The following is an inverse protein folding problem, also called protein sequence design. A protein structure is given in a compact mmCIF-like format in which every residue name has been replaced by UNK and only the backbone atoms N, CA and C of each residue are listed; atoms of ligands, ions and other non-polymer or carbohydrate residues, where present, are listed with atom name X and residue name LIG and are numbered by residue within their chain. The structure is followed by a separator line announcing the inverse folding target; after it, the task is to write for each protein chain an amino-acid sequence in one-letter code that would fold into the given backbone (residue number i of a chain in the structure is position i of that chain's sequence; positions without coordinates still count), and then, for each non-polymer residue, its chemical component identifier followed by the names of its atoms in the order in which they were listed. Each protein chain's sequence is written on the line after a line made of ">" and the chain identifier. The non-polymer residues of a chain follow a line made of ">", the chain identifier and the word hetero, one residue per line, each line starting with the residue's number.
data_IF_080577542400
#
_entry.id   IF_080577542400
#
_cell.length_a   1.000
_cell.length_b   1.000
_cell.length_c   1.000
_cell.angle_alpha   90.00
_cell.angle_beta   90.00
_cell.angle_gamma   90.00
#
_symmetry.space_group_name_H-M   'P 1'
#
loop_
_entity.id
_entity.type
_entity.pdbx_description
1 polymer ?
#
# COMPACT_ATOMS: atom_id res chain seq x y z
N UNK A 1 18.16 -20.42 34.17
CA UNK A 1 19.67 -20.52 32.84
C UNK A 1 19.12 -20.67 31.47
N UNK A 2 19.33 -19.60 30.58
CA UNK A 2 19.58 -18.44 30.81
C UNK A 2 19.80 -18.06 28.99
N UNK A 3 19.31 -17.32 28.43
CA UNK A 3 19.36 -16.56 27.49
C UNK A 3 19.43 -14.80 27.30
N UNK A 4 19.38 -14.38 28.18
CA UNK A 4 19.36 -13.01 28.19
C UNK A 4 20.55 -12.10 26.94
N UNK A 5 19.78 -12.05 26.08
CA UNK A 5 20.67 -11.52 25.23
C UNK A 5 20.23 -9.68 25.25
N UNK A 6 21.50 -9.11 25.38
CA UNK A 6 21.06 -7.72 26.20
C UNK A 6 20.59 -6.81 24.95
N UNK A 7 20.01 -5.91 25.05
CA UNK A 7 19.53 -5.44 23.85
C UNK A 7 20.65 -4.23 24.11
N UNK A 8 21.74 -4.18 22.88
CA UNK A 8 22.49 -3.40 23.01
C UNK A 8 21.94 -2.03 22.40
N UNK A 9 21.74 -1.34 23.19
CA UNK A 9 21.16 0.18 23.24
C UNK A 9 22.03 0.76 22.38
N UNK A 10 21.99 1.34 21.08
CA UNK A 10 22.93 2.11 20.10
C UNK A 10 22.40 3.49 20.99
N UNK A 11 23.21 3.82 21.72
CA UNK A 11 23.24 5.51 22.43
C UNK A 11 23.36 6.03 21.08
N UNK A 12 22.28 6.45 20.34
CA UNK A 12 22.02 7.30 19.85
C UNK A 12 21.83 8.54 20.25
N UNK A 13 22.95 9.66 20.86
CA UNK A 13 22.71 10.64 21.39
C UNK A 13 22.47 11.58 20.45
N UNK A 14 20.82 12.46 20.81
CA UNK A 14 20.23 12.82 20.06
C UNK A 14 20.87 14.21 19.11
N UNK A 15 21.24 13.46 17.96
CA UNK A 15 22.06 14.47 16.89
C UNK A 15 21.23 15.00 16.55
N UNK A 16 20.75 16.63 16.96
CA UNK A 16 20.56 17.63 15.50
C UNK A 16 20.69 17.23 14.36
N UNK A 17 19.81 17.23 13.26
CA UNK A 17 19.54 17.10 11.88
C UNK A 17 20.65 17.51 11.50
N UNK A 18 21.96 17.31 11.42
CA UNK A 18 23.01 18.09 10.07
C UNK A 18 22.40 18.09 9.00
N UNK A 19 21.80 19.35 8.59
CA UNK A 19 21.48 19.56 7.14
C UNK A 19 21.91 18.69 6.08
N UNK A 20 23.14 18.37 6.30
CA UNK A 20 24.25 17.47 5.32
C UNK A 20 24.26 16.21 5.38
N UNK A 21 23.14 15.43 5.67
CA UNK A 21 22.93 13.70 5.24
C UNK A 21 21.97 13.35 4.69
N UNK A 22 21.97 12.70 3.79
CA UNK A 22 21.19 12.39 2.78
C UNK A 22 20.41 11.15 3.30
N UNK A 23 19.04 11.45 3.39
CA UNK A 23 18.21 10.34 4.03
C UNK A 23 18.99 8.69 3.44
N UNK A 24 18.71 7.71 4.45
CA UNK A 24 19.21 6.39 3.72
C UNK A 24 17.68 5.46 4.13
N UNK A 25 17.59 4.82 2.82
CA UNK A 25 16.51 4.30 2.54
C UNK A 25 17.13 2.70 2.19
N UNK A 26 16.31 1.69 3.45
CA UNK A 26 16.22 0.47 3.61
C UNK A 26 15.02 -0.68 2.89
N UNK A 27 15.41 -1.35 2.09
CA UNK A 27 14.12 -2.22 2.16
C UNK A 27 14.75 -3.18 3.23
N UNK A 28 13.69 -3.55 4.52
CA UNK A 28 13.92 -4.00 5.40
C UNK A 28 13.72 -5.83 5.25
N UNK A 29 12.23 -6.04 4.82
CA UNK A 29 11.73 -7.51 4.50
C UNK A 29 10.75 -7.47 3.69
N UNK A 30 10.18 -8.49 3.20
CA UNK A 30 8.64 -8.83 2.70
C UNK A 30 7.98 -10.11 3.04
N UNK A 31 7.27 -9.66 4.07
CA UNK A 31 6.44 -10.41 5.19
C UNK A 31 5.26 -11.23 4.84
N UNK A 32 4.91 -12.64 4.97
CA UNK A 32 3.79 -13.21 4.11
C UNK A 32 2.48 -13.04 5.77
N UNK A 33 1.75 -13.10 5.39
CA UNK A 33 0.77 -12.80 6.33
C UNK A 33 -0.31 -13.91 6.44
N UNK A 34 -1.04 -14.42 7.81
CA UNK A 34 -2.19 -15.28 7.33
C UNK A 34 -3.26 -14.78 7.36
N UNK A 35 -3.76 -13.26 7.69
CA UNK A 35 -4.70 -12.72 7.33
C UNK A 35 -4.51 -11.04 7.13
N UNK A 36 -5.29 -10.25 6.65
CA UNK A 36 -5.10 -9.33 6.93
C UNK A 36 -6.09 -8.27 7.48
N UNK A 37 -6.33 -8.46 8.76
CA UNK A 37 -6.17 -7.44 9.88
C UNK A 37 -5.08 -6.73 10.97
N UNK A 38 -5.36 -6.20 11.09
CA UNK A 38 -5.00 -5.34 11.58
C UNK A 38 -3.74 -5.32 12.98
N UNK A 39 -4.26 -6.18 13.73
CA UNK A 39 -3.48 -6.87 15.28
C UNK A 39 -2.21 -8.02 14.17
N UNK A 40 -2.63 -8.33 13.19
CA UNK A 40 -1.78 -9.77 12.28
C UNK A 40 -0.93 -8.86 11.90
N UNK A 41 -1.03 -7.61 11.20
CA UNK A 41 -0.28 -6.71 10.08
C UNK A 41 0.71 -6.03 11.49
N UNK A 42 0.05 -5.29 12.33
CA UNK A 42 1.22 -4.74 13.21
C UNK A 42 1.95 -5.78 14.20
N UNK A 43 1.49 -7.06 14.66
CA UNK A 43 2.70 -7.97 14.98
C UNK A 43 3.77 -8.46 14.23
N UNK A 44 3.47 -8.69 12.90
CA UNK A 44 4.00 -9.31 11.88
C UNK A 44 5.43 -8.15 11.44
N UNK A 45 4.60 -6.55 11.56
CA UNK A 45 5.79 -5.94 11.39
C UNK A 45 6.58 -5.55 12.58
N UNK A 46 6.13 -5.50 13.31
CA UNK A 46 6.67 -5.51 15.11
C UNK A 46 7.79 -6.44 15.11
N UNK A 47 7.14 -8.05 15.08
CA UNK A 47 8.27 -9.04 14.67
C UNK A 47 9.18 -8.58 13.63
N UNK A 48 8.86 -8.47 12.62
CA UNK A 48 10.16 -8.00 11.51
C UNK A 48 11.06 -7.26 12.27
N UNK A 49 10.66 -6.08 12.95
CA UNK A 49 11.23 -4.80 13.31
C UNK A 49 12.61 -5.94 14.62
N UNK A 50 11.72 -6.64 15.41
CA UNK A 50 12.54 -6.93 16.50
C UNK A 50 13.69 -8.08 16.31
N UNK A 51 13.53 -8.60 14.57
CA UNK A 51 14.52 -10.03 14.22
C UNK A 51 15.07 -8.97 13.54
N UNK A 52 15.11 -7.97 12.91
CA UNK A 52 16.31 -7.22 12.72
C UNK A 52 17.03 -6.43 13.49
N UNK A 53 16.72 -6.51 14.56
CA UNK A 53 17.60 -6.03 15.92
C UNK A 53 17.12 -4.25 15.95
N UNK A 54 15.58 -3.91 15.92
CA UNK A 54 14.89 -3.15 16.45
C UNK A 54 14.15 -3.45 17.96
N UNK A 55 14.75 -3.35 18.90
CA UNK A 55 14.19 -3.18 20.28
C UNK A 55 12.61 -2.86 20.42
N UNK A 56 12.06 -3.15 21.16
CA UNK A 56 11.14 -2.19 21.86
C UNK A 56 11.36 -0.82 22.38
N UNK A 57 12.67 -0.58 22.98
CA UNK A 57 13.02 0.44 23.73
C UNK A 57 13.44 1.35 22.66
N UNK A 58 14.16 0.85 21.49
CA UNK A 58 14.76 1.34 20.47
C UNK A 58 13.52 2.30 19.61
N UNK A 59 12.61 1.33 19.16
CA UNK A 59 11.71 1.88 18.40
C UNK A 59 10.61 3.08 19.51
N UNK A 60 10.69 2.79 20.56
CA UNK A 60 10.02 4.10 21.29
C UNK A 60 10.56 5.46 21.26
N UNK A 61 11.89 5.27 21.26
CA UNK A 61 12.55 6.37 20.97
C UNK A 61 12.75 6.87 20.00
N UNK A 62 12.97 6.10 18.87
CA UNK A 62 13.13 6.66 17.72
C UNK A 62 12.74 6.14 16.05
N UNK A 63 11.01 5.84 16.64
CA UNK A 63 9.90 6.10 15.79
C UNK A 63 9.26 7.09 15.62
N UNK A 64 9.43 7.92 14.54
CA UNK A 64 8.72 9.36 13.97
C UNK A 64 7.52 8.84 13.47
N UNK A 65 7.90 7.97 12.49
CA UNK A 65 6.39 8.16 11.36
C UNK A 65 5.81 6.96 11.09
N UNK A 66 5.02 6.62 10.82
CA UNK A 66 4.14 5.71 10.20
C UNK A 66 3.76 6.07 8.78
N UNK A 67 3.90 4.98 8.11
CA UNK A 67 3.13 5.73 6.21
C UNK A 67 2.57 4.57 5.30
N UNK A 68 1.28 4.31 5.14
CA UNK A 68 0.47 3.78 4.61
C UNK A 68 -0.20 4.18 3.82
N UNK A 69 -1.09 3.45 2.54
CA UNK A 69 -2.25 3.55 2.28
C UNK A 69 -3.88 4.09 3.37
N UNK A 70 -4.40 4.06 2.31
CA UNK A 70 -5.42 4.61 3.27
C UNK A 70 -6.66 3.95 3.25
N UNK A 71 -6.83 2.54 3.38
CA UNK A 71 -7.76 1.68 3.51
C UNK A 71 -7.71 2.07 5.12
N UNK A 72 -9.05 1.04 5.43
CA UNK A 72 -9.70 1.53 6.58
C UNK A 72 -8.96 0.11 7.70
N UNK A 73 -8.19 -0.82 7.41
CA UNK A 73 -7.60 -1.50 8.01
C UNK A 73 -6.05 -1.29 8.59
N UNK A 74 -5.42 0.01 7.38
CA UNK A 74 -3.98 0.42 7.48
C UNK A 74 -4.09 2.10 8.48
N UNK A 75 -5.51 2.53 8.43
CA UNK A 75 -5.71 4.00 8.50
C UNK A 75 -6.62 4.05 9.71
N UNK A 76 -7.46 3.14 9.77
CA UNK A 76 -8.51 3.06 10.45
C UNK A 76 -8.79 3.96 11.87
N UNK A 77 -9.35 4.75 11.94
CA UNK A 77 -9.43 5.64 13.56
C UNK A 77 -9.53 4.59 15.04
N UNK A 78 -10.25 3.51 14.55
CA UNK A 78 -10.85 2.67 16.11
C UNK A 78 -9.86 1.36 15.49
N UNK A 79 -9.57 1.02 15.12
CA UNK A 79 -9.06 -0.12 14.73
C UNK A 79 -7.45 -0.77 13.28
N UNK A 80 -7.26 0.72 13.44
CA UNK A 80 -6.38 0.61 12.01
C UNK A 80 -4.69 0.33 12.66
N UNK A 81 -3.85 -0.16 11.69
CA UNK A 81 -2.75 -0.50 11.99
C UNK A 81 -2.26 0.24 12.89
N UNK A 82 -2.26 1.41 11.96
CA UNK A 82 -1.84 3.05 12.35
C UNK A 82 -2.26 3.35 13.83
N UNK A 83 -3.15 3.26 14.05
CA UNK A 83 -4.17 3.91 15.44
C UNK A 83 -3.71 2.58 16.74
N UNK A 84 -3.09 1.56 16.30
CA UNK A 84 -2.57 0.42 16.96
C UNK A 84 -1.00 0.71 17.15
N UNK A 85 -0.49 1.25 16.50
CA UNK A 85 0.72 1.98 16.31
C UNK A 85 0.95 3.11 16.96
N UNK A 86 0.13 4.31 17.30
CA UNK A 86 -0.32 5.00 17.97
C UNK A 86 -0.56 4.63 19.69
N UNK A 87 -1.16 3.57 19.75
CA UNK A 87 -1.46 3.58 20.91
C UNK A 87 -0.34 2.15 22.06
N UNK A 88 0.54 2.48 20.92
CA UNK A 88 2.07 1.97 21.83
C UNK A 88 3.27 2.57 21.76
N UNK A 89 2.92 3.23 20.58
CA UNK A 89 4.12 4.56 20.89
C UNK A 89 3.54 6.05 19.85
N UNK A 90 3.02 6.77 21.72
CA UNK A 90 1.88 7.60 21.50
C UNK A 90 2.72 8.87 20.65
N UNK A 91 4.19 9.27 20.14
CA UNK A 91 4.63 10.45 19.54
C UNK A 91 4.68 9.95 18.23
N UNK A 92 4.26 8.88 17.64
CA UNK A 92 4.25 8.49 16.36
C UNK A 92 3.68 9.35 15.35
N UNK A 93 3.87 9.78 14.30
CA UNK A 93 3.09 10.55 13.51
C UNK A 93 2.49 9.75 12.14
N UNK A 94 1.59 9.47 11.94
CA UNK A 94 0.69 8.75 11.09
C UNK A 94 0.64 9.55 9.74
N UNK A 95 0.73 8.64 8.87
CA UNK A 95 1.17 9.64 7.65
C UNK A 95 0.14 8.57 6.52
N UNK A 96 -0.41 9.49 5.83
CA UNK A 96 -1.33 8.61 4.30
C UNK A 96 -0.83 8.94 3.25
N UNK A 97 -0.53 7.72 2.35
CA UNK A 97 0.77 8.25 1.21
C UNK A 97 0.30 9.02 0.21
N UNK A 98 0.90 9.51 -0.19
CA UNK A 98 0.71 10.79 -0.92
C UNK A 98 -0.11 10.30 -2.86
N UNK A 99 1.02 9.30 -2.61
CA UNK A 99 0.77 8.86 -4.19
C UNK A 99 -1.09 8.27 -3.97
N UNK A 100 -1.24 7.77 -3.03
CA UNK A 100 -3.15 6.99 -2.81
C UNK A 100 -3.72 8.39 -3.12
N UNK A 101 -3.73 9.76 -1.85
CA UNK A 101 -4.08 10.36 -2.10
C UNK A 101 -4.49 11.01 -3.70
N UNK A 102 -3.20 11.22 -4.13
CA UNK A 102 -2.88 11.94 -6.00
C UNK A 102 -4.25 10.81 -6.47
N UNK A 103 -3.77 9.71 -6.65
CA UNK A 103 -4.53 8.44 -7.42
C UNK A 103 -6.24 9.12 -7.21
N UNK A 104 -6.63 9.04 -5.96
CA UNK A 104 -8.01 9.20 -5.37
C UNK A 104 -8.54 10.64 -6.01
N UNK A 105 -7.57 11.53 -6.39
CA UNK A 105 -7.62 13.18 -6.21
C UNK A 105 -7.75 12.96 -7.71
N UNK A 106 -7.13 12.40 -8.91
CA UNK A 106 -7.22 12.09 -9.84
C UNK A 106 -8.60 11.46 -10.16
N UNK A 107 -8.94 10.50 -10.10
CA UNK A 107 -10.35 9.45 -9.56
C UNK A 107 -11.58 10.64 -9.38
N UNK A 108 -11.24 11.06 -8.91
CA UNK A 108 -12.78 11.72 -8.39
C UNK A 108 -12.52 12.99 -9.66
N UNK A 109 -11.62 13.62 -9.91
CA UNK A 109 -11.75 14.34 -10.77
C UNK A 109 -12.03 13.73 -12.08
N UNK A 110 -11.51 13.15 -12.13
CA UNK A 110 -12.40 12.07 -13.81
C UNK A 110 -13.37 11.97 -14.04
N UNK A 111 -13.94 11.81 -12.62
CA UNK A 111 -15.50 11.22 -12.35
C UNK A 111 -16.36 12.47 -12.72
N UNK A 112 -15.83 13.38 -12.65
CA UNK A 112 -16.42 14.81 -12.57
C UNK A 112 -16.20 15.37 -14.11
N UNK A 113 -15.51 14.80 -14.72
CA UNK A 113 -15.45 15.31 -16.43
C UNK A 113 -16.25 14.31 -16.89
N UNK A 114 -17.76 14.60 -17.33
CA UNK A 114 -18.66 13.67 -18.23
C UNK A 114 -18.10 13.12 -19.43
N UNK A 115 -17.46 13.93 -20.00
CA UNK A 115 -16.72 13.33 -21.41
C UNK A 115 -15.60 11.96 -20.96
N UNK A 116 -14.47 11.95 -20.08
CA UNK A 116 -13.63 11.44 -19.66
C UNK A 116 -14.50 10.22 -19.28
N UNK A 117 -15.50 10.45 -18.33
CA UNK A 117 -15.99 9.15 -17.94
C UNK A 117 -16.97 8.21 -18.85
N UNK A 118 -17.62 9.05 -19.60
CA UNK A 118 -18.47 8.38 -21.13
C UNK A 118 -17.12 7.86 -21.59
N UNK A 119 -16.28 8.16 -21.93
CA UNK A 119 -14.93 7.32 -23.01
C UNK A 119 -14.47 6.19 -21.96
N UNK A 120 -14.67 6.17 -21.17
CA UNK A 120 -14.05 5.09 -19.65
C UNK A 120 -14.88 4.13 -20.01
N UNK A 121 -16.20 4.44 -19.52
CA UNK A 121 -17.52 3.46 -19.68
C UNK A 121 -17.87 2.71 -20.90
N UNK A 122 -17.15 3.55 -22.28
CA UNK A 122 -17.48 3.10 -23.37
C UNK A 122 -16.54 2.03 -23.49
N UNK A 123 -15.19 2.25 -23.31
CA UNK A 123 -13.99 1.41 -23.57
C UNK A 123 -14.36 0.53 -22.55
N UNK A 124 -14.88 0.06 -20.88
CA UNK A 124 -14.95 -0.91 -20.22
C UNK A 124 -16.24 -1.86 -20.74
N UNK A 125 -16.93 -1.14 -21.89
CA UNK A 125 -18.17 -2.00 -22.14
C UNK A 125 -17.13 -2.93 -23.73
N UNK A 126 -16.63 -1.58 -24.31
CA UNK A 126 -15.90 -2.75 -25.08
C UNK A 126 -15.08 -3.93 -24.83
N UNK A 127 -14.85 -3.60 -23.52
CA UNK A 127 -13.53 -4.54 -22.56
C UNK A 127 -13.78 -5.66 -22.02
N UNK A 128 -15.24 -5.84 -21.60
CA UNK A 128 -15.90 -6.78 -20.54
C UNK A 128 -16.15 -7.89 -21.37
N UNK A 129 -16.38 -8.04 -22.59
CA UNK A 129 -17.26 -8.99 -23.39
C UNK A 129 -16.03 -9.89 -23.70
N UNK A 130 -14.76 -9.47 -23.76
CA UNK A 130 -13.52 -10.02 -24.77
C UNK A 130 -12.68 -10.55 -23.45
N UNK A 131 -12.93 -10.30 -22.37
CA UNK A 131 -12.47 -10.29 -20.94
C UNK A 131 -13.09 -11.75 -20.31
N UNK A 132 -14.27 -11.67 -20.29
CA UNK A 132 -15.17 -12.37 -19.57
C UNK A 132 -15.83 -14.04 -20.18
N UNK A 133 -15.52 -14.20 -21.35
CA UNK A 133 -16.07 -15.66 -22.00
C UNK A 133 -15.32 -16.26 -23.14
N UNK A 134 -14.85 -17.53 -22.15
CA UNK A 134 -14.00 -18.72 -23.45
C UNK A 134 -15.10 -19.21 -24.98
N UNK A 135 -16.29 -18.85 -24.64
CA UNK A 135 -16.97 -18.80 -25.80
C UNK A 135 -17.69 -17.78 -26.33
N UNK A 136 -17.22 -15.92 -25.98
CA UNK A 136 -17.21 -15.46 -26.89
C UNK A 136 -15.97 -14.95 -27.89
N UNK A 137 -15.25 -15.56 -27.15
CA UNK A 137 -13.81 -15.44 -27.67
C UNK A 137 -13.60 -16.33 -28.90
N UNK A 138 -14.73 -17.23 -29.31
CA UNK A 138 -14.56 -18.02 -30.39
C UNK A 138 -15.37 -17.41 -31.53
N UNK A 139 -16.49 -17.08 -31.30
CA UNK A 139 -17.00 -16.35 -32.00
C UNK A 139 -16.82 -14.85 -32.72
N UNK A 140 -16.22 -14.24 -31.88
CA UNK A 140 -16.04 -12.75 -32.04
C UNK A 140 -14.41 -13.04 -32.55
N UNK A 141 -13.23 -14.12 -32.77
CA UNK A 141 -12.09 -14.68 -32.84
C UNK A 141 -11.91 -13.99 -34.36
N UNK A 142 -12.57 -14.79 -35.55
CA UNK A 142 -12.65 -14.26 -37.22
C UNK A 142 -12.40 -13.18 -37.34
N UNK A 143 -13.52 -12.08 -36.93
CA UNK A 143 -13.47 -10.63 -37.74
C UNK A 143 -13.15 -9.59 -36.49
N UNK A 144 -13.09 -9.34 -35.09
CA UNK A 144 -12.25 -8.82 -34.50
C UNK A 144 -10.88 -9.56 -33.82
N UNK A 145 -10.19 -10.44 -34.26
CA UNK A 145 -9.40 -10.41 -33.64
C UNK A 145 -7.98 -9.37 -33.46
N UNK A 146 -8.27 -8.83 -34.51
CA UNK A 146 -7.44 -7.74 -34.51
C UNK A 146 -7.40 -6.07 -33.20
N UNK A 147 -8.88 -5.84 -33.11
CA UNK A 147 -9.69 -5.24 -32.24
C UNK A 147 -9.33 -5.80 -30.96
N UNK A 148 -9.61 -7.14 -30.84
CA UNK A 148 -8.66 -8.11 -29.18
C UNK A 148 -7.81 -8.02 -28.94
N UNK A 149 -6.54 -8.22 -29.89
CA UNK A 149 -5.31 -7.70 -29.56
C UNK A 149 -4.90 -6.34 -29.40
N UNK A 150 -5.72 -5.21 -29.61
CA UNK A 150 -5.23 -3.88 -29.61
C UNK A 150 -6.25 -3.67 -28.11
N UNK A 151 -6.78 -4.20 -27.70
CA UNK A 151 -7.76 -4.01 -26.66
C UNK A 151 -7.01 -4.55 -25.54
N UNK A 152 -6.76 -5.81 -25.92
CA UNK A 152 -5.70 -6.73 -24.56
C UNK A 152 -4.28 -5.44 -24.49
N UNK A 153 -3.94 -5.25 -25.07
CA UNK A 153 -2.61 -4.11 -24.94
C UNK A 153 -2.97 -2.89 -24.35
N UNK A 154 -4.09 -2.33 -24.80
CA UNK A 154 -4.46 -1.24 -24.01
C UNK A 154 -4.73 -1.28 -22.75
N UNK A 155 -5.54 -2.38 -22.11
CA UNK A 155 -5.89 -2.84 -21.11
C UNK A 155 -7.16 -2.69 -20.75
N UNK A 156 -7.84 -2.19 -19.08
CA UNK A 156 -8.78 -0.89 -19.22
C UNK A 156 -7.89 0.15 -18.62
N UNK A 157 -8.57 1.36 -19.37
CA UNK A 157 -7.99 2.65 -19.43
C UNK A 157 -8.86 3.05 -18.13
N UNK A 158 -7.48 4.12 -17.37
CA UNK A 158 -8.21 4.68 -15.95
C UNK A 158 -8.67 4.02 -14.94
N UNK A 159 -8.63 2.68 -15.08
CA UNK A 159 -8.62 1.45 -13.79
C UNK A 159 -7.76 1.64 -12.78
N UNK A 160 -8.11 2.40 -12.11
CA UNK A 160 -7.65 2.11 -10.38
C UNK A 160 -7.82 0.62 -9.97
N UNK A 161 -6.50 -0.11 -9.69
CA UNK A 161 -6.69 -1.54 -9.48
C UNK A 161 -7.38 -1.42 -7.55
N UNK A 162 -9.04 -1.44 -7.78
CA UNK A 162 -9.51 -2.22 -6.59
C UNK A 162 -9.66 -3.58 -6.61
N UNK A 163 -8.71 -3.75 -5.93
CA UNK A 163 -8.77 -5.12 -5.20
C UNK A 163 -8.29 -5.20 -3.74
N UNK A 164 -9.73 -5.28 -3.16
CA UNK A 164 -10.31 -5.71 -1.85
C UNK A 164 -10.03 -7.00 -1.65
#
# INVERSE_FOLDING_TARGET
>A
MGDGRACNTATGTASTISKERSPNYLFLDLIELSDQTSATILQASLNCLNQNGFCDDYIQENLVAFASNGTSVMLGKQSGVAQNFAEKYPNIILCHCMNHRIELAVSDSVDDVGAVNHFQIFMDKLYTPYRKSSKNQRESAECSRELDLQLIKIGRILAVWYDI
#
